data_IF_195178553100
#
_entry.id   IF_195178553100
#
_cell.length_a   1.000
_cell.length_b   1.000
_cell.length_c   1.000
_cell.angle_alpha   90.00
_cell.angle_beta   90.00
_cell.angle_gamma   90.00
#
_symmetry.space_group_name_H-M   'P 1'
#
loop_
_entity.id
_entity.type
_entity.pdbx_description
1 polymer ?
#
# COMPACT_ATOMS: atom_id res chain seq x y z
N UNK A 1 12.60 -21.12 -12.83
CA UNK A 1 12.12 -19.71 -12.45
C UNK A 1 13.39 -18.70 -11.99
N UNK A 2 13.28 -17.75 -11.48
CA UNK A 2 14.04 -17.13 -10.85
C UNK A 2 13.94 -16.84 -9.61
N UNK A 3 14.91 -16.60 -8.64
CA UNK A 3 14.96 -16.75 -7.55
C UNK A 3 14.08 -15.34 -6.90
N UNK A 4 13.61 -14.34 -7.55
CA UNK A 4 13.14 -13.46 -7.28
C UNK A 4 11.19 -13.93 -7.55
N UNK A 5 11.02 -14.50 -8.69
CA UNK A 5 9.81 -15.00 -8.42
C UNK A 5 9.00 -15.76 -7.68
N UNK A 6 9.59 -16.54 -6.90
CA UNK A 6 9.90 -17.35 -5.59
C UNK A 6 9.59 -16.25 -4.59
N UNK A 7 10.71 -15.27 -4.21
CA UNK A 7 10.11 -14.19 -3.72
C UNK A 7 8.77 -13.50 -3.83
N UNK A 8 8.40 -12.93 -5.03
CA UNK A 8 7.23 -12.61 -5.40
C UNK A 8 5.76 -13.46 -4.82
N UNK A 9 6.19 -14.70 -5.74
CA UNK A 9 5.21 -16.13 -5.04
C UNK A 9 4.81 -15.62 -3.35
N UNK A 10 5.92 -16.00 -2.73
CA UNK A 10 5.76 -16.50 -1.34
C UNK A 10 5.77 -14.49 -0.34
N UNK A 11 5.99 -13.73 -1.08
CA UNK A 11 5.03 -12.78 -0.62
C UNK A 11 3.82 -12.48 -0.57
N UNK A 12 3.48 -12.63 -1.82
CA UNK A 12 2.00 -12.87 -1.74
C UNK A 12 1.30 -14.06 -1.16
N UNK A 13 1.62 -15.08 -0.69
CA UNK A 13 0.76 -16.03 0.32
C UNK A 13 1.40 -15.28 1.39
N UNK A 14 2.11 -14.84 1.95
CA UNK A 14 2.24 -14.32 2.82
C UNK A 14 1.08 -12.99 3.44
N UNK A 15 1.26 -12.26 2.52
CA UNK A 15 0.10 -11.12 2.42
C UNK A 15 -1.14 -11.92 2.56
N UNK A 16 -1.35 -12.85 1.77
CA UNK A 16 -3.13 -13.68 2.20
C UNK A 16 -3.27 -13.91 3.44
N UNK A 17 -2.22 -14.78 3.73
CA UNK A 17 -2.35 -15.80 5.17
C UNK A 17 -2.76 -14.28 6.40
N UNK A 18 -2.09 -13.22 6.17
CA UNK A 18 -2.35 -11.81 7.29
C UNK A 18 -3.53 -11.24 6.82
N UNK A 19 -3.44 -10.79 5.86
CA UNK A 19 -4.86 -9.81 5.60
C UNK A 19 -6.05 -10.88 5.17
N UNK A 20 -6.17 -12.19 4.94
CA UNK A 20 -7.27 -12.47 4.78
C UNK A 20 -8.27 -13.02 6.49
N UNK A 21 -7.43 -13.42 7.54
CA UNK A 21 -8.08 -13.40 8.91
C UNK A 21 -8.19 -12.03 9.58
N UNK A 22 -7.64 -11.36 9.26
CA UNK A 22 -7.80 -9.55 9.31
C UNK A 22 -9.52 -8.70 9.13
N UNK A 23 -8.84 -9.19 7.62
CA UNK A 23 -10.41 -8.93 6.97
C UNK A 23 -11.87 -9.51 7.39
N UNK A 24 -11.65 -10.45 7.68
CA UNK A 24 -13.06 -11.37 8.41
C UNK A 24 -12.84 -11.26 10.41
N UNK A 25 -12.03 -10.90 10.72
CA UNK A 25 -12.09 -10.89 12.13
C UNK A 25 -11.40 -8.75 12.48
N UNK A 26 -12.49 -7.66 11.63
CA UNK A 26 -11.55 -7.19 11.56
C UNK A 26 -11.61 -5.97 13.14
N UNK A 27 -10.01 -6.23 13.73
CA UNK A 27 -9.95 -4.94 14.77
C UNK A 27 -9.40 -3.93 13.87
N UNK A 28 -9.60 -2.21 14.59
CA UNK A 28 -8.84 -1.44 14.07
C UNK A 28 -7.68 -1.12 13.54
N UNK A 29 -7.07 -1.44 13.04
CA UNK A 29 -5.28 -1.46 12.66
C UNK A 29 -5.24 -2.59 11.54
N UNK A 30 -5.61 -3.65 11.59
CA UNK A 30 -5.30 -5.01 11.24
C UNK A 30 -5.06 -5.25 9.78
N UNK A 31 -5.80 -4.32 9.31
CA UNK A 31 -5.98 -4.90 7.38
C UNK A 31 -4.86 -3.35 6.97
N UNK A 32 -4.11 -4.36 5.82
CA UNK A 32 -3.49 -3.34 5.14
C UNK A 32 -3.78 -1.78 4.78
N UNK A 33 -4.66 -1.93 4.11
CA UNK A 33 -5.71 -0.77 4.18
C UNK A 33 -5.77 0.34 5.50
N UNK A 34 -6.05 0.00 6.14
CA UNK A 34 -5.72 1.00 7.45
C UNK A 34 -4.06 1.63 7.98
N UNK A 35 -3.73 0.52 7.51
CA UNK A 35 -1.75 0.79 8.28
C UNK A 35 -1.82 2.05 6.98
N UNK A 36 -2.16 1.97 5.55
CA UNK A 36 -2.08 2.54 4.11
C UNK A 36 -2.84 4.14 4.99
N UNK A 37 -4.20 3.77 5.12
CA UNK A 37 -4.21 4.98 5.44
C UNK A 37 -4.22 5.97 6.80
N UNK A 38 -3.17 5.00 7.67
CA UNK A 38 -2.93 6.16 8.72
C UNK A 38 -1.49 6.69 8.41
N UNK A 39 -0.72 5.74 7.61
CA UNK A 39 0.49 5.94 7.04
C UNK A 39 0.27 7.66 5.88
N UNK A 40 -0.80 7.86 5.44
CA UNK A 40 -1.11 8.86 4.65
C UNK A 40 -1.91 9.80 5.32
N UNK A 41 -2.82 9.65 6.63
CA UNK A 41 -3.48 10.57 6.41
C UNK A 41 -4.86 10.79 6.20
N UNK A 42 -5.03 9.15 5.38
CA UNK A 42 -6.42 9.42 4.73
C UNK A 42 -7.89 10.23 5.56
N UNK A 43 -7.76 9.49 6.73
CA UNK A 43 -8.44 9.50 7.84
C UNK A 43 -7.96 10.44 9.03
N UNK A 44 -8.56 11.72 9.48
CA UNK A 44 -8.47 12.69 10.05
C UNK A 44 -6.84 13.52 9.54
N UNK A 45 -6.68 14.43 10.60
CA UNK A 45 -5.98 15.85 10.24
C UNK A 45 -4.96 15.60 11.17
N UNK A 46 -4.26 14.60 11.96
CA UNK A 46 -2.63 14.78 12.54
C UNK A 46 -1.82 15.73 12.09
N UNK A 47 -0.85 16.19 12.77
CA UNK A 47 0.33 16.72 12.49
C UNK A 47 1.19 15.98 11.31
N UNK A 48 0.97 17.36 10.43
CA UNK A 48 1.99 17.03 9.15
C UNK A 48 1.16 16.39 8.32
N UNK A 49 -0.46 16.14 7.89
CA UNK A 49 -1.67 15.64 7.16
C UNK A 49 -1.07 15.52 5.82
N UNK A 50 -0.81 17.37 5.60
CA UNK A 50 -0.95 18.07 4.69
C UNK A 50 -0.06 17.17 3.52
N UNK A 51 1.59 16.93 4.18
CA UNK A 51 2.84 16.72 3.48
C UNK A 51 2.31 15.40 3.03
N UNK A 52 1.71 14.47 4.00
CA UNK A 52 1.23 12.91 3.82
C UNK A 52 0.42 12.64 3.01
N UNK A 53 -0.35 13.42 2.61
CA UNK A 53 -1.08 13.68 1.21
C UNK A 53 -0.58 13.67 0.22
N UNK A 54 0.15 15.11 0.29
CA UNK A 54 0.98 15.78 -0.68
C UNK A 54 1.83 14.36 -1.07
N UNK A 55 2.41 13.43 -0.70
CA UNK A 55 3.22 12.33 -0.91
C UNK A 55 2.26 11.55 -1.79
N UNK A 56 0.94 11.13 -1.07
CA UNK A 56 0.08 10.00 -1.31
C UNK A 56 -0.31 10.82 -2.61
N UNK A 57 -0.77 11.48 -3.09
CA UNK A 57 -0.87 12.35 -4.42
C UNK A 57 0.33 12.30 -5.58
N UNK A 58 1.55 12.63 -5.98
CA UNK A 58 2.40 12.83 -5.68
C UNK A 58 3.15 11.63 -6.52
N UNK A 59 3.15 10.64 -5.24
CA UNK A 59 3.37 8.94 -5.65
C UNK A 59 2.35 8.43 -6.60
N UNK A 60 0.86 9.08 -5.93
CA UNK A 60 0.21 7.84 -7.05
C UNK A 60 0.01 8.66 -8.35
N UNK A 61 0.04 9.67 -8.61
CA UNK A 61 0.07 10.48 -10.06
C UNK A 61 1.55 9.98 -10.69
N UNK A 62 2.79 9.78 -10.23
CA UNK A 62 3.73 9.42 -10.76
C UNK A 62 3.73 7.61 -11.27
N UNK A 63 3.02 7.24 -10.10
CA UNK A 63 2.90 5.29 -10.63
C UNK A 63 2.21 5.11 -11.29
N UNK A 64 1.02 6.51 -11.80
CA UNK A 64 -0.09 5.99 -13.28
C UNK A 64 0.59 6.50 -14.33
N UNK A 65 1.66 7.82 -14.11
CA UNK A 65 2.40 8.18 -15.90
C UNK A 65 3.48 6.71 -15.69
N UNK A 66 4.02 6.36 -15.01
CA UNK A 66 5.23 5.39 -14.92
C UNK A 66 4.62 4.01 -15.91
N UNK A 67 3.53 3.71 -14.96
CA UNK A 67 2.51 2.21 -15.55
C UNK A 67 1.83 2.68 -17.23
N UNK A 68 1.81 4.13 -17.32
CA UNK A 68 1.15 4.53 -18.68
C UNK A 68 2.53 4.77 -20.00
N UNK A 69 3.73 5.35 -19.23
CA UNK A 69 4.31 4.92 -20.11
C UNK A 69 5.41 4.13 -20.62
N UNK A 70 4.91 2.82 -19.70
CA UNK A 70 5.86 1.89 -19.95
C UNK A 70 7.00 1.97 -18.78
N UNK A 71 7.06 2.47 -18.05
CA UNK A 71 8.18 2.42 -16.94
C UNK A 71 9.04 3.66 -17.66
N UNK A 72 9.01 4.84 -18.31
CA UNK A 72 9.98 5.72 -19.02
C UNK A 72 10.16 6.80 -17.80
N UNK A 73 9.21 7.53 -17.17
CA UNK A 73 8.75 8.28 -16.31
C UNK A 73 8.46 8.07 -14.20
#
# INVERSE_FOLDING_TARGET
MSPYVFAWILWILMFLAIELPAVFNRQPGDTLSEVVWKVFAVRGKPVGWQLRRLALLLGLGWLVAHLLSGGLV
#
